data_IF_037379531764
#
_entry.id   IF_037379531764
#
_cell.length_a   1.000
_cell.length_b   1.000
_cell.length_c   1.000
_cell.angle_alpha   90.00
_cell.angle_beta   90.00
_cell.angle_gamma   90.00
#
_symmetry.space_group_name_H-M   'P 1'
#
loop_
_entity.id
_entity.type
_entity.pdbx_description
1 polymer ?
#
# COMPACT_ATOMS: atom_id res chain seq x y z
N UNK A 1 7.37 -66.99 32.91
CA UNK A 1 7.34 -66.18 32.01
C UNK A 1 6.59 -65.06 30.91
N UNK A 2 6.49 -63.83 31.70
CA UNK A 2 4.80 -62.44 31.39
C UNK A 2 5.78 -62.25 29.86
N UNK A 3 4.52 -62.64 29.06
CA UNK A 3 4.57 -61.66 27.93
C UNK A 3 5.15 -60.42 27.31
N UNK A 4 6.69 -60.02 26.73
CA UNK A 4 6.55 -59.18 26.29
C UNK A 4 5.54 -58.11 25.60
N UNK A 5 4.94 -57.09 25.80
CA UNK A 5 3.78 -55.56 25.29
C UNK A 5 4.38 -55.82 23.35
N UNK A 6 3.61 -55.80 22.73
CA UNK A 6 3.51 -55.40 21.39
C UNK A 6 3.73 -54.32 21.54
N UNK A 7 4.72 -54.17 20.35
CA UNK A 7 5.38 -52.55 19.32
C UNK A 7 4.51 -52.25 18.95
N UNK A 8 4.00 -50.78 19.78
CA UNK A 8 3.13 -49.50 19.50
C UNK A 8 3.24 -49.24 18.11
N UNK A 9 2.65 -49.13 17.46
CA UNK A 9 2.44 -48.73 16.09
C UNK A 9 2.13 -47.17 15.75
N UNK A 10 3.06 -46.48 15.83
CA UNK A 10 2.47 -44.78 16.21
C UNK A 10 2.10 -44.05 15.34
N UNK A 11 0.89 -43.65 15.55
CA UNK A 11 0.38 -42.98 14.30
C UNK A 11 1.64 -42.06 13.09
N UNK A 12 1.25 -42.21 12.35
CA UNK A 12 2.05 -40.76 11.77
C UNK A 12 2.10 -39.77 12.02
N UNK A 13 2.62 -38.81 13.31
CA UNK A 13 2.46 -37.54 13.33
C UNK A 13 3.23 -37.27 12.26
N UNK A 14 2.56 -35.91 11.58
CA UNK A 14 3.43 -35.39 11.09
C UNK A 14 4.80 -34.46 11.53
N UNK A 15 6.20 -35.46 10.86
CA UNK A 15 6.97 -34.89 11.96
C UNK A 15 7.14 -33.07 12.24
N UNK A 16 8.03 -32.73 13.03
CA UNK A 16 8.25 -31.39 13.41
C UNK A 16 8.82 -31.03 12.58
N UNK A 17 9.68 -31.72 11.34
CA UNK A 17 10.39 -31.01 10.34
C UNK A 17 9.30 -30.51 9.38
N UNK A 18 8.71 -31.64 8.86
CA UNK A 18 7.50 -31.55 8.14
C UNK A 18 6.81 -30.29 8.35
N UNK A 19 6.37 -30.06 9.24
CA UNK A 19 5.53 -28.81 9.48
C UNK A 19 6.46 -27.76 9.85
N UNK A 20 7.38 -27.52 9.78
CA UNK A 20 8.45 -26.51 9.95
C UNK A 20 8.88 -25.68 8.43
N UNK A 21 9.01 -27.09 7.44
CA UNK A 21 9.06 -26.86 6.24
C UNK A 21 7.69 -26.41 5.44
N UNK A 22 6.33 -27.03 5.85
CA UNK A 22 5.33 -26.40 5.28
C UNK A 22 4.95 -24.66 5.83
N UNK A 23 5.61 -23.98 7.09
CA UNK A 23 5.34 -22.95 7.56
C UNK A 23 6.01 -22.28 6.70
N UNK A 24 7.24 -22.59 6.83
CA UNK A 24 8.15 -21.87 5.98
C UNK A 24 8.20 -21.65 4.76
N UNK A 25 6.95 -22.50 3.56
CA UNK A 25 6.79 -22.33 2.61
C UNK A 25 5.78 -21.68 1.75
N UNK A 26 4.83 -21.48 3.32
CA UNK A 26 3.52 -20.81 3.58
C UNK A 26 3.91 -19.34 3.54
N UNK A 27 4.91 -18.61 4.67
CA UNK A 27 5.34 -17.56 4.96
C UNK A 27 6.16 -17.15 3.55
N UNK A 28 6.95 -17.90 2.96
CA UNK A 28 7.51 -17.50 1.77
C UNK A 28 6.47 -16.76 0.61
N UNK A 29 5.07 -18.05 0.37
CA UNK A 29 4.63 -17.74 -0.58
C UNK A 29 3.56 -16.25 0.18
N UNK A 30 3.31 -15.80 1.16
CA UNK A 30 2.43 -14.67 1.83
C UNK A 30 3.81 -13.78 1.08
N UNK A 31 4.84 -13.78 1.51
CA UNK A 31 5.63 -12.42 1.48
C UNK A 31 5.92 -12.26 -0.11
N UNK A 32 5.83 -12.62 -1.20
CA UNK A 32 6.26 -12.70 -2.37
C UNK A 32 4.11 -12.28 -2.91
N UNK A 33 3.74 -12.79 -2.72
CA UNK A 33 2.33 -12.87 -3.06
C UNK A 33 1.96 -11.59 -2.65
N UNK A 34 1.77 -11.40 -1.31
CA UNK A 34 0.92 -10.26 -0.72
C UNK A 34 1.91 -8.81 -1.62
N UNK A 35 2.24 -8.12 -1.48
CA UNK A 35 2.95 -6.93 -1.93
C UNK A 35 2.65 -6.71 -3.44
N UNK A 36 2.74 -8.43 -4.32
CA UNK A 36 2.38 -8.23 -5.71
C UNK A 36 1.10 -8.47 -5.71
N UNK A 37 0.57 -8.51 -5.26
CA UNK A 37 -1.00 -8.08 -5.05
C UNK A 37 -2.04 -6.80 -4.71
N UNK A 38 -1.02 -6.44 -3.80
CA UNK A 38 -1.42 -5.11 -3.23
C UNK A 38 -1.15 -3.99 -4.47
N UNK A 39 0.30 -3.99 -5.06
CA UNK A 39 0.39 -3.23 -6.28
C UNK A 39 -0.31 -3.17 -7.68
N UNK A 40 -0.79 -4.78 -7.77
CA UNK A 40 -1.55 -5.20 -8.90
C UNK A 40 -2.71 -4.32 -8.68
N UNK A 41 -3.33 -4.37 -7.73
CA UNK A 41 -4.61 -3.26 -6.64
C UNK A 41 -4.38 -1.96 -6.87
N UNK A 42 -3.25 -1.68 -6.38
CA UNK A 42 -3.36 -0.07 -6.77
C UNK A 42 -3.03 0.35 -8.21
N UNK A 43 -1.99 -0.68 -8.96
CA UNK A 43 -2.15 -0.02 -10.50
C UNK A 43 -3.41 0.07 -11.02
N UNK A 44 -4.35 -0.86 -11.01
CA UNK A 44 -5.71 -1.16 -11.33
C UNK A 44 -6.55 0.45 -10.54
N UNK A 45 -6.05 0.65 -9.55
CA UNK A 45 -7.01 2.09 -9.20
C UNK A 45 -5.94 3.25 -9.80
N UNK A 46 -4.96 3.21 -10.31
CA UNK A 46 -3.98 4.40 -11.58
C UNK A 46 -4.79 4.24 -12.56
N UNK A 47 -4.79 3.53 -13.17
CA UNK A 47 -4.68 2.79 -14.47
C UNK A 47 -6.64 3.50 -14.72
N UNK A 48 -7.36 2.74 -13.59
CA UNK A 48 -9.11 3.17 -13.55
C UNK A 48 -9.25 4.79 -13.41
N UNK A 49 -8.19 5.54 -12.89
CA UNK A 49 -8.62 6.69 -12.23
C UNK A 49 -8.12 7.77 -13.51
N UNK A 50 -6.88 7.20 -14.06
CA UNK A 50 -6.83 8.19 -15.59
C UNK A 50 -7.32 7.62 -16.55
N UNK A 51 -7.57 6.68 -17.02
CA UNK A 51 -9.10 5.65 -17.58
C UNK A 51 -10.24 6.45 -17.98
N UNK A 52 -10.69 6.74 -16.82
CA UNK A 52 -12.01 7.39 -16.44
C UNK A 52 -11.66 8.83 -16.58
N UNK A 53 -10.37 9.27 -16.69
CA UNK A 53 -10.47 10.57 -16.41
C UNK A 53 -11.07 11.52 -15.34
N UNK A 54 -11.11 10.81 -14.22
CA UNK A 54 -11.90 11.04 -12.90
C UNK A 54 -10.91 12.27 -12.63
N UNK A 55 -11.76 13.24 -12.23
CA UNK A 55 -11.17 14.67 -11.64
C UNK A 55 -10.91 14.76 -10.18
N UNK A 56 -9.45 14.83 -10.14
CA UNK A 56 -8.76 15.03 -8.66
C UNK A 56 -9.88 16.24 -7.91
N UNK A 57 -9.94 15.72 -6.68
CA UNK A 57 -10.86 16.77 -5.78
C UNK A 57 -10.03 17.86 -5.34
N UNK A 58 -8.99 17.94 -6.08
CA UNK A 58 -7.51 19.13 -5.53
C UNK A 58 -7.57 20.06 -7.31
N UNK A 59 -8.57 18.83 -8.17
CA UNK A 59 -8.55 20.10 -9.41
C UNK A 59 -6.90 19.75 -10.40
N UNK A 60 -6.51 19.09 -9.60
CA UNK A 60 -4.86 19.15 -10.13
C UNK A 60 -4.51 18.15 -11.06
N UNK A 61 -5.58 17.62 -12.44
CA UNK A 61 -5.43 17.17 -13.24
C UNK A 61 -6.35 18.30 -14.39
N UNK A 62 -7.42 18.43 -13.71
CA UNK A 62 -8.36 19.76 -14.67
C UNK A 62 -8.28 20.58 -14.02
N UNK A 63 -8.62 21.97 -14.80
CA UNK A 63 -9.11 23.78 -14.61
C UNK A 63 -10.10 23.51 -15.17
N UNK A 64 -11.07 24.13 -14.48
CA UNK A 64 -12.85 24.57 -14.87
C UNK A 64 -12.60 25.70 -14.87
N UNK A 65 -13.22 27.08 -15.16
CA UNK A 65 -13.17 28.17 -15.58
C UNK A 65 -14.84 28.40 -16.24
N UNK A 66 -15.36 29.88 -16.26
CA UNK A 66 -16.60 30.45 -16.81
C UNK A 66 -16.29 31.39 -17.85
N UNK A 67 -16.37 31.39 -18.78
CA UNK A 67 -16.09 32.22 -19.72
C UNK A 67 -17.31 33.80 -19.94
N UNK A 68 -16.72 34.87 -19.66
CA UNK A 68 -18.12 35.86 -19.85
C UNK A 68 -18.36 35.92 -21.39
N UNK A 69 -18.80 35.79 -22.03
CA UNK A 69 -19.55 36.40 -23.08
C UNK A 69 -19.74 37.92 -22.94
N UNK A 70 -18.71 38.95 -23.27
CA UNK A 70 -18.96 40.23 -23.62
C UNK A 70 -19.63 40.90 -24.56
N UNK A 71 -21.40 40.53 -24.44
CA UNK A 71 -21.79 40.85 -25.00
C UNK A 71 -21.76 42.45 -25.68
N UNK A 72 -21.18 43.02 -26.81
CA UNK A 72 -21.37 44.46 -26.63
C UNK A 72 -22.81 44.73 -26.39
N UNK A 73 -22.55 46.02 -25.22
CA UNK A 73 -23.56 46.95 -24.18
C UNK A 73 -24.55 47.58 -25.56
N UNK A 74 -24.87 47.30 -26.73
CA UNK A 74 -25.62 48.38 -27.47
C UNK A 74 -26.90 47.81 -27.39
N UNK A 75 -27.08 47.01 -26.75
CA UNK A 75 -28.87 46.60 -27.14
C UNK A 75 -29.73 46.51 -25.92
N UNK A 76 -29.37 46.30 -24.45
CA UNK A 76 -30.00 46.16 -23.10
C UNK A 76 -29.01 46.29 -22.05
N UNK A 77 -29.66 47.22 -20.91
CA UNK A 77 -29.63 47.11 -19.65
C UNK A 77 -29.04 46.32 -18.84
N UNK A 78 -28.90 46.59 -17.39
CA UNK A 78 -27.71 46.08 -16.81
C UNK A 78 -28.15 44.61 -15.77
N UNK A 79 -28.17 44.12 -16.68
CA UNK A 79 -28.68 42.76 -16.17
C UNK A 79 -27.12 41.99 -16.79
N UNK A 80 -26.47 41.58 -14.99
CA UNK A 80 -26.10 40.67 -15.02
C UNK A 80 -25.73 38.85 -16.12
N UNK A 81 -25.37 38.79 -16.91
CA UNK A 81 -25.59 37.69 -17.67
C UNK A 81 -24.77 36.67 -17.08
N UNK A 82 -25.65 35.66 -16.84
CA UNK A 82 -24.63 34.16 -16.14
C UNK A 82 -24.24 33.75 -16.80
N UNK A 83 -22.69 33.22 -16.68
CA UNK A 83 -22.10 32.71 -17.61
C UNK A 83 -22.47 31.34 -18.18
N UNK A 84 -22.81 31.51 -19.66
CA UNK A 84 -23.55 30.69 -20.23
C UNK A 84 -22.13 29.55 -20.64
N UNK A 85 -21.28 28.96 -20.28
CA UNK A 85 -20.32 27.80 -20.64
C UNK A 85 -19.53 27.94 -19.89
N UNK A 86 -19.57 26.53 -18.90
CA UNK A 86 -18.33 26.08 -18.66
C UNK A 86 -17.42 25.49 -19.40
N UNK A 87 -16.28 26.13 -19.00
CA UNK A 87 -15.03 25.40 -20.21
C UNK A 87 -13.99 24.63 -18.97
N UNK A 88 -13.16 23.66 -19.75
CA UNK A 88 -12.44 22.80 -18.76
C UNK A 88 -11.39 22.75 -19.89
N UNK A 89 -10.25 22.54 -19.04
CA UNK A 89 -8.91 22.30 -19.93
C UNK A 89 -7.93 21.32 -18.73
N UNK A 90 -7.08 20.39 -19.34
CA UNK A 90 -6.14 19.82 -18.78
C UNK A 90 -4.94 20.65 -17.80
N UNK A 91 -4.26 20.15 -16.59
CA UNK A 91 -3.61 20.68 -16.49
C UNK A 91 -2.18 20.43 -17.33
N UNK A 92 -1.26 20.65 -17.05
CA UNK A 92 0.19 20.66 -17.69
C UNK A 92 1.35 20.55 -16.57
N UNK A 93 1.54 19.95 -16.23
CA UNK A 93 3.50 19.74 -15.55
C UNK A 93 4.41 19.57 -16.28
N UNK A 94 5.71 19.61 -15.29
CA UNK A 94 7.09 19.37 -16.01
C UNK A 94 7.34 20.82 -16.90
N UNK A 95 8.63 21.01 -17.21
CA UNK A 95 9.47 22.28 -17.37
C UNK A 95 8.55 22.76 -19.12
N UNK A 96 8.20 24.11 -18.52
CA UNK A 96 7.15 24.84 -19.60
C UNK A 96 6.08 24.23 -20.11
N UNK A 97 6.04 23.35 -19.05
CA UNK A 97 4.65 22.42 -18.98
C UNK A 97 3.92 21.88 -20.38
N UNK A 98 4.96 21.30 -20.84
CA UNK A 98 5.52 19.98 -21.72
C UNK A 98 4.68 18.40 -21.43
N UNK A 99 4.56 18.72 -20.33
CA UNK A 99 3.24 17.09 -20.12
C UNK A 99 1.92 17.25 -19.33
N UNK A 100 1.03 16.89 -20.41
CA UNK A 100 -0.66 17.03 -20.20
C UNK A 100 -1.06 16.03 -19.43
N UNK A 101 -1.73 16.73 -18.37
CA UNK A 101 -3.03 15.34 -17.87
C UNK A 101 -3.81 15.32 -18.79
N UNK A 102 -3.65 15.50 -19.82
CA UNK A 102 -5.09 14.89 -20.51
C UNK A 102 -4.66 13.45 -21.23
N UNK A 103 -3.22 13.21 -21.74
CA UNK A 103 -2.33 12.37 -22.19
C UNK A 103 -1.73 11.71 -21.26
N UNK A 104 -1.08 12.13 -20.03
CA UNK A 104 -0.41 11.39 -19.55
C UNK A 104 -0.94 11.76 -17.68
N UNK A 105 -1.26 10.56 -16.93
CA UNK A 105 -1.00 10.89 -15.48
C UNK A 105 -0.15 10.88 -14.67
N UNK A 106 0.79 10.79 -15.48
CA UNK A 106 1.88 10.59 -14.44
C UNK A 106 3.05 11.76 -14.78
N UNK A 107 2.34 12.94 -15.24
CA UNK A 107 3.08 14.09 -15.31
C UNK A 107 3.12 14.66 -14.04
N UNK A 108 4.37 15.33 -13.15
CA UNK A 108 4.76 16.11 -12.07
C UNK A 108 5.48 17.09 -12.42
N UNK A 109 5.71 17.72 -11.44
CA UNK A 109 6.46 19.22 -11.02
C UNK A 109 7.04 19.05 -9.81
N UNK A 110 8.19 19.45 -9.23
CA UNK A 110 8.71 19.68 -7.72
C UNK A 110 7.46 20.63 -6.82
N UNK A 111 7.51 20.29 -5.82
CA UNK A 111 6.43 21.10 -5.04
C UNK A 111 6.87 22.11 -4.35
N UNK A 112 6.76 23.25 -4.16
CA UNK A 112 6.69 24.43 -3.85
C UNK A 112 5.67 24.82 -2.45
N UNK A 113 6.36 25.23 -1.75
CA UNK A 113 5.43 26.26 -0.57
C UNK A 113 5.94 27.41 -0.73
N UNK A 114 5.35 29.21 -0.77
CA UNK A 114 5.89 29.81 -0.59
C UNK A 114 6.70 30.38 -1.66
N UNK A 115 6.77 29.90 -2.91
CA UNK A 115 7.34 30.13 -3.48
C UNK A 115 9.21 29.16 -3.46
N UNK A 116 8.89 28.37 -2.33
CA UNK A 116 10.30 27.62 -2.27
C UNK A 116 9.81 25.81 -2.84
N UNK A 117 11.34 25.77 -3.22
CA UNK A 117 10.67 24.04 -3.14
C UNK A 117 10.94 23.38 -1.94
N UNK A 118 10.29 22.15 -2.51
CA UNK A 118 10.06 21.18 -1.09
C UNK A 118 11.03 20.17 -1.43
N UNK A 119 12.21 19.84 -0.88
CA UNK A 119 12.82 18.91 -1.82
C UNK A 119 12.11 17.51 -1.41
N UNK A 120 12.43 16.83 -2.98
CA UNK A 120 11.79 15.37 -3.05
C UNK A 120 10.25 15.71 -3.09
N UNK A 121 9.32 16.35 -2.35
CA UNK A 121 7.69 16.18 -3.24
C UNK A 121 7.89 16.89 -4.08
N UNK A 122 6.13 16.03 -4.78
CA UNK A 122 6.58 16.33 -5.98
C UNK A 122 4.57 16.82 -6.19
N UNK A 123 4.02 17.72 -6.82
CA UNK A 123 2.88 17.97 -7.21
C UNK A 123 2.63 17.58 -8.93
N UNK A 124 1.22 17.10 -8.91
CA UNK A 124 0.79 16.66 -10.84
C UNK A 124 -0.65 16.29 -10.76
N UNK A 125 -0.49 15.80 -12.03
CA UNK A 125 -2.10 15.24 -12.40
C UNK A 125 -3.12 14.78 -10.80
N UNK A 126 -2.74 13.52 -11.15
CA UNK A 126 -2.91 12.79 -9.72
C UNK A 126 -1.99 12.97 -8.25
N UNK A 127 -2.87 13.18 -7.15
CA UNK A 127 -2.10 13.39 -6.15
C UNK A 127 -1.21 11.80 -5.68
N UNK A 128 -1.92 11.16 -5.92
CA UNK A 128 -1.29 9.34 -5.76
C UNK A 128 -0.12 9.52 -6.77
N UNK A 129 0.12 9.83 -7.52
CA UNK A 129 0.83 9.57 -8.96
C UNK A 129 2.15 10.50 -8.54
N UNK A 130 1.93 11.53 -8.19
CA UNK A 130 2.94 12.65 -7.64
C UNK A 130 3.39 12.19 -6.44
N UNK A 131 2.71 11.77 -5.09
CA UNK A 131 3.04 11.02 -4.14
C UNK A 131 4.35 9.74 -4.57
N UNK A 132 3.73 8.83 -5.18
CA UNK A 132 4.77 7.83 -5.97
C UNK A 132 5.99 7.88 -6.24
N UNK A 133 5.73 8.95 -6.92
CA UNK A 133 7.19 9.47 -7.49
C UNK A 133 8.14 10.56 -6.71
N UNK A 134 7.53 11.23 -5.73
CA UNK A 134 8.30 11.51 -4.62
C UNK A 134 9.25 10.62 -3.96
N UNK A 135 10.01 11.42 -3.34
CA UNK A 135 11.30 11.47 -2.45
C UNK A 135 10.74 11.31 -1.04
N UNK A 136 11.58 10.78 0.10
CA UNK A 136 11.60 11.52 1.36
C UNK A 136 12.83 12.38 2.05
N UNK A 137 13.33 12.73 1.17
CA UNK A 137 14.26 13.75 1.12
C UNK A 137 13.62 14.68 2.21
N UNK A 138 13.21 15.55 1.90
CA UNK A 138 12.14 16.31 2.95
C UNK A 138 11.96 16.16 4.64
N UNK A 139 11.58 14.42 4.39
CA UNK A 139 11.29 14.07 5.83
C UNK A 139 12.70 13.88 6.80
N UNK A 140 13.24 13.82 5.95
CA UNK A 140 14.80 13.51 6.70
C UNK A 140 15.36 15.13 7.33
N UNK A 141 14.95 16.53 6.77
CA UNK A 141 15.27 17.44 7.13
C UNK A 141 14.39 18.16 8.02
N UNK A 142 14.98 18.54 9.38
CA UNK A 142 13.69 19.16 10.79
C UNK A 142 13.25 20.53 9.75
N UNK A 143 14.39 21.45 9.12
CA UNK A 143 13.89 22.96 8.71
C UNK A 143 12.47 22.47 7.32
N UNK A 144 12.61 21.40 6.82
CA UNK A 144 11.47 20.89 5.79
C UNK A 144 10.19 20.52 6.55
N UNK A 145 10.69 19.84 7.75
CA UNK A 145 9.30 19.08 8.37
C UNK A 145 8.61 20.27 9.07
N UNK A 146 9.76 21.60 9.95
CA UNK A 146 9.27 22.63 10.10
C UNK A 146 8.28 23.77 9.31
N UNK A 147 8.84 23.69 8.20
CA UNK A 147 8.13 24.72 6.78
C UNK A 147 6.83 24.08 6.67
N UNK A 148 6.63 22.45 6.96
CA UNK A 148 5.19 22.06 6.35
C UNK A 148 4.49 22.10 7.75
N UNK A 149 4.77 21.57 8.94
CA UNK A 149 4.19 22.12 9.86
C UNK A 149 3.30 23.29 10.62
N UNK A 150 4.19 24.38 9.83
CA UNK A 150 3.99 25.89 10.16
C UNK A 150 3.05 25.94 9.62
N UNK A 151 2.42 25.57 8.12
CA UNK A 151 1.21 25.87 7.25
C UNK A 151 0.39 25.25 7.65
N UNK A 152 0.66 23.80 7.54
CA UNK A 152 -0.48 22.89 7.78
C UNK A 152 -1.21 22.41 9.14
N UNK A 153 -0.40 22.05 10.22
CA UNK A 153 -0.33 21.65 11.06
C UNK A 153 -0.24 22.73 12.24
N UNK A 154 -1.80 23.42 12.29
CA UNK A 154 -2.13 24.10 13.59
C UNK A 154 -1.72 23.76 14.79
N UNK A 155 -1.21 22.32 15.35
CA UNK A 155 -0.94 21.77 16.55
C UNK A 155 0.42 21.76 16.80
N UNK A 156 0.67 21.87 18.13
CA UNK A 156 2.08 21.42 18.79
C UNK A 156 2.82 19.96 18.75
N UNK A 157 2.59 19.09 17.42
CA UNK A 157 2.86 18.44 17.64
C UNK A 157 4.13 18.43 16.98
N UNK A 158 5.00 17.92 17.99
CA UNK A 158 6.72 17.40 17.74
C UNK A 158 6.67 15.91 16.78
N UNK A 159 7.15 16.87 15.48
CA UNK A 159 7.19 15.67 14.50
C UNK A 159 9.20 15.95 14.24
N UNK A 160 9.71 14.59 14.80
CA UNK A 160 10.54 14.36 14.32
C UNK A 160 11.31 13.84 12.86
N UNK A 161 12.56 14.40 12.25
CA UNK A 161 13.24 13.66 11.18
C UNK A 161 13.31 12.66 11.26
N UNK A 162 13.45 11.55 9.64
CA UNK A 162 13.51 9.81 10.04
C UNK A 162 15.35 10.09 10.17
N UNK A 163 15.04 8.81 10.62
CA UNK A 163 16.98 8.20 10.37
C UNK A 163 17.14 7.79 9.85
N UNK A 164 18.57 8.36 9.19
CA UNK A 164 19.10 7.75 7.62
C UNK A 164 19.51 6.36 7.71
N UNK A 165 19.77 6.28 8.74
CA UNK A 165 20.04 4.61 9.24
C UNK A 165 19.22 3.44 8.63
N UNK A 166 17.82 3.75 8.54
CA UNK A 166 16.63 2.95 8.89
C UNK A 166 16.24 2.84 7.05
N UNK A 167 16.08 3.90 6.55
CA UNK A 167 15.92 4.29 5.04
C UNK A 167 16.71 4.99 4.52
N UNK A 168 16.79 4.96 2.48
CA UNK A 168 17.92 6.30 2.03
C UNK A 168 16.53 6.91 2.03
N UNK A 169 17.00 8.59 2.21
CA UNK A 169 16.30 9.98 2.23
C UNK A 169 15.54 9.86 0.60
N UNK A 170 16.73 8.91 -0.54
CA UNK A 170 16.63 9.19 -2.02
C UNK A 170 15.40 7.94 -2.52
N UNK A 171 14.89 7.26 -1.25
CA UNK A 171 14.02 6.46 -1.69
C UNK A 171 12.83 6.91 -2.10
N UNK A 172 12.03 6.26 -3.67
CA UNK A 172 10.98 7.04 -3.67
C UNK A 172 9.68 5.91 -3.23
N UNK A 173 8.53 6.68 -3.12
CA UNK A 173 7.27 6.22 -2.25
C UNK A 173 7.27 5.10 -2.86
N UNK A 174 6.91 4.43 -4.20
CA UNK A 174 6.88 3.75 -5.08
C UNK A 174 7.67 2.44 -4.49
N UNK A 175 9.16 2.82 -4.31
CA UNK A 175 9.96 1.47 -4.45
C UNK A 175 9.48 1.25 -2.67
N UNK A 176 9.00 2.25 -1.64
CA UNK A 176 8.20 2.05 -0.56
C UNK A 176 7.15 0.97 -0.41
N UNK A 177 6.39 1.54 -1.43
CA UNK A 177 4.64 0.82 -1.50
C UNK A 177 5.32 -0.48 -1.86
N UNK A 178 6.40 -1.02 -3.11
CA UNK A 178 6.53 -2.22 -3.66
C UNK A 178 7.09 -3.54 -2.80
N UNK A 179 7.19 -2.68 -1.51
CA UNK A 179 7.65 -3.77 -0.51
C UNK A 179 7.01 -3.56 0.84
N UNK A 180 5.61 -3.56 0.60
CA UNK A 180 4.87 -2.79 1.77
C UNK A 180 4.89 -1.84 2.99
N UNK A 181 6.03 -1.22 2.63
CA UNK A 181 6.89 -0.48 3.42
C UNK A 181 7.47 -0.56 4.58
N UNK A 182 7.86 -2.24 4.46
CA UNK A 182 8.15 -3.16 5.97
C UNK A 182 9.72 -3.59 5.79
N UNK A 183 10.19 -3.02 6.46
CA UNK A 183 11.85 -3.13 6.19
C UNK A 183 11.95 -4.64 6.99
N UNK A 184 11.70 -5.26 7.66
CA UNK A 184 12.17 -6.47 8.10
C UNK A 184 10.54 -7.73 8.34
N UNK A 185 10.62 -8.64 7.69
CA UNK A 185 9.53 -10.06 8.23
C UNK A 185 10.36 -10.39 9.62
N UNK A 186 10.04 -10.72 10.87
CA UNK A 186 10.09 -11.30 11.70
C UNK A 186 9.54 -12.44 12.07
N UNK A 187 9.95 -13.96 11.80
CA UNK A 187 9.20 -15.33 11.75
C UNK A 187 9.19 -15.50 13.25
N UNK A 188 8.12 -15.89 13.47
CA UNK A 188 7.75 -16.98 15.03
C UNK A 188 6.99 -18.25 14.67
N UNK A 189 7.60 -19.20 14.70
CA UNK A 189 6.76 -20.65 14.28
C UNK A 189 6.68 -21.17 15.53
N UNK A 190 5.72 -21.59 15.90
CA UNK A 190 5.29 -22.09 17.24
C UNK A 190 4.44 -23.34 17.33
N UNK A 191 5.30 -24.23 17.71
CA UNK A 191 4.61 -25.84 17.49
C UNK A 191 3.81 -26.32 18.41
N UNK A 192 3.83 -25.61 19.92
CA UNK A 192 2.51 -25.82 20.84
C UNK A 192 1.28 -25.60 20.13
N UNK A 193 0.85 -24.50 19.32
CA UNK A 193 -0.12 -24.43 19.18
C UNK A 193 -0.55 -25.38 17.85
N UNK A 194 0.41 -25.43 16.95
CA UNK A 194 -0.10 -27.07 16.02
C UNK A 194 -0.65 -27.82 16.34
N UNK A 195 0.06 -28.43 17.17
CA UNK A 195 0.02 -30.17 17.88
C UNK A 195 -1.34 -30.13 18.68
N UNK A 196 -1.27 -28.66 19.68
CA UNK A 196 -2.51 -29.14 20.66
C UNK A 196 -3.95 -28.81 19.28
N UNK A 197 -3.45 -27.74 18.29
CA UNK A 197 -4.66 -27.54 17.78
C UNK A 197 -5.27 -28.73 16.89
N UNK A 198 -4.00 -29.46 16.33
CA UNK A 198 -4.30 -30.95 15.76
C UNK A 198 -4.35 -32.58 16.43
N UNK A 199 -4.40 -32.36 17.94
CA UNK A 199 -4.82 -33.17 18.69
C UNK A 199 -5.71 -33.80 18.66
N UNK A 200 -5.98 -35.17 18.55
CA UNK A 200 -6.97 -35.78 18.72
C UNK A 200 -8.21 -35.47 19.75
N UNK A 201 -9.35 -35.18 19.34
CA UNK A 201 -10.51 -34.94 20.73
C UNK A 201 -10.34 -36.41 21.75
N UNK A 202 -10.34 -37.59 20.83
CA UNK A 202 -10.65 -38.94 21.88
C UNK A 202 -9.70 -39.98 20.64
N UNK A 203 -9.13 -40.46 21.98
CA UNK A 203 -8.37 -41.98 21.31
C UNK A 203 -8.86 -42.91 22.06
N UNK A 204 -9.34 -43.78 21.22
CA UNK A 204 -10.30 -45.41 21.50
C UNK A 204 -8.75 -46.78 21.09
N UNK A 205 -8.82 -47.69 21.95
CA UNK A 205 -8.34 -49.12 21.49
C UNK A 205 -9.06 -49.46 21.86
N UNK A 206 -9.21 -50.77 20.59
CA UNK A 206 -9.40 -52.27 20.08
C UNK A 206 -8.61 -53.12 20.60
N UNK A 207 -9.08 -54.14 20.97
CA UNK A 207 -7.84 -55.50 21.14
C UNK A 207 -8.30 -56.42 19.94
N UNK A 208 -7.82 -56.48 18.96
CA UNK A 208 -7.96 -57.98 18.04
C UNK A 208 -7.02 -59.00 18.55
N UNK A 209 -7.83 -60.28 19.35
CA UNK A 209 -7.56 -61.44 19.75
C UNK A 209 -6.96 -62.48 18.95
N UNK A 210 -7.36 -62.19 17.70
CA UNK A 210 -7.31 -63.14 16.65
C UNK A 210 -5.57 -63.08 16.62
N UNK A 211 -4.84 -61.58 16.46
CA UNK A 211 -3.60 -61.18 16.10
C UNK A 211 -2.92 -60.63 17.01
N UNK A 212 -3.08 -61.19 18.49
CA UNK A 212 -2.29 -60.13 19.62
C UNK A 212 -2.16 -58.96 19.10
N UNK A 213 -3.06 -58.23 18.63
CA UNK A 213 -2.63 -56.69 18.41
C UNK A 213 -3.59 -55.18 19.05
N UNK A 214 -3.08 -54.16 19.25
CA UNK A 214 -3.41 -53.42 20.25
C UNK A 214 -3.56 -52.02 19.16
N UNK A 215 -5.34 -52.06 18.50
CA UNK A 215 -5.52 -50.69 17.39
C UNK A 215 -5.88 -50.07 17.54
N UNK A 216 -5.00 -48.64 18.00
CA UNK A 216 -5.39 -47.52 18.40
C UNK A 216 -6.17 -46.98 17.54
N UNK A 217 -7.40 -45.99 17.61
CA UNK A 217 -8.10 -45.09 16.43
C UNK A 217 -8.12 -43.91 17.59
N UNK A 218 -7.56 -42.77 17.12
CA UNK A 218 -8.02 -41.22 17.13
C UNK A 218 -8.94 -40.81 16.53
N UNK A 219 -9.63 -39.64 17.01
CA UNK A 219 -10.65 -38.89 16.15
C UNK A 219 -10.08 -37.65 16.29
#
# INVERSE_FOLDING_TARGET
>A
MRPRPPDMIDFPRESQANVETQAIAAINQFRIATPRTFVRMLDLIRYMSQGNGIVSSTMSNWHFFLLNRTVPSSYFDNTYTPPDSLFSEPRSYGEGGNCSCSTNAMCTSAATLDERFLPGFLVGCEPLEALLQSTLICLYNLTCINALKNMYISSNLSIQALNPTLSSPNITVRSLVDILMIDRWEDNITYDQYYSSCAPLQCSYSLNERADRVVLTCK
#
